data_IF_348559415193
#
_entry.id   IF_348559415193
#
_cell.length_a   1.000
_cell.length_b   1.000
_cell.length_c   1.000
_cell.angle_alpha   90.00
_cell.angle_beta   90.00
_cell.angle_gamma   90.00
#
_symmetry.space_group_name_H-M   'P 1'
#
loop_
_entity.id
_entity.type
_entity.pdbx_description
1 polymer ?
#
# COMPACT_ATOMS: atom_id res chain seq x y z
N UNK A 1 -13.48 6.41 7.97
CA UNK A 1 -12.36 5.75 7.73
C UNK A 1 -11.83 6.43 6.60
N UNK A 2 -10.05 5.98 6.83
CA UNK A 2 -9.49 6.95 5.62
C UNK A 2 -9.78 5.77 4.51
N UNK A 3 -9.68 7.15 3.39
CA UNK A 3 -9.64 5.82 2.25
C UNK A 3 -8.40 6.00 1.37
N UNK A 4 -8.32 4.28 1.07
CA UNK A 4 -7.57 3.77 0.41
C UNK A 4 -7.49 3.44 -1.30
N UNK A 5 -6.99 4.19 -2.25
CA UNK A 5 -6.87 3.68 -3.57
C UNK A 5 -6.00 3.63 -3.64
N UNK A 6 -5.87 1.81 -4.43
CA UNK A 6 -4.37 1.73 -5.30
C UNK A 6 -4.86 1.33 -6.76
N UNK A 7 -3.47 1.42 -7.51
CA UNK A 7 -3.19 1.70 -9.00
C UNK A 7 -2.23 1.75 -9.55
N UNK A 8 -1.81 1.88 -10.74
CA UNK A 8 -0.51 1.94 -11.27
C UNK A 8 -0.13 3.23 -11.32
N UNK A 9 1.27 3.72 -12.15
CA UNK A 9 1.71 5.36 -12.11
C UNK A 9 0.47 6.28 -12.70
N UNK A 10 0.35 7.29 -11.47
CA UNK A 10 -0.80 8.29 -11.72
C UNK A 10 -0.05 9.51 -12.85
N UNK A 11 -0.99 9.75 -13.60
CA UNK A 11 -1.01 11.02 -14.43
C UNK A 11 -0.99 12.35 -13.34
N UNK A 12 -0.95 13.21 -14.15
CA UNK A 12 -1.06 14.77 -13.17
C UNK A 12 -2.76 14.93 -13.05
N UNK A 13 -2.81 14.46 -13.97
CA UNK A 13 -4.96 14.59 -13.72
C UNK A 13 -5.41 13.34 -12.92
N UNK A 14 -5.13 12.36 -12.87
CA UNK A 14 -5.28 11.59 -11.95
C UNK A 14 -4.99 11.89 -10.56
N UNK A 15 -3.74 12.46 -10.43
CA UNK A 15 -3.32 12.74 -8.75
C UNK A 15 -3.95 14.47 -8.33
N UNK A 16 -4.49 15.55 -9.48
CA UNK A 16 -5.70 16.24 -9.54
C UNK A 16 -7.18 16.24 -8.68
N UNK A 17 -7.70 14.78 -9.71
CA UNK A 17 -8.83 13.90 -9.25
C UNK A 17 -8.38 13.58 -7.73
N UNK A 18 -7.82 12.61 -7.83
CA UNK A 18 -7.02 12.65 -6.32
C UNK A 18 -7.44 13.22 -4.98
N UNK A 19 -6.88 14.44 -5.51
CA UNK A 19 -6.60 15.53 -4.48
C UNK A 19 -7.95 16.01 -4.19
N UNK A 20 -8.89 16.58 -5.17
CA UNK A 20 -10.09 16.87 -4.72
C UNK A 20 -11.24 15.56 -4.43
N UNK A 21 -10.65 14.63 -4.16
CA UNK A 21 -11.44 13.70 -3.57
C UNK A 21 -10.90 13.48 -2.17
N UNK A 22 -10.53 14.10 -1.81
CA UNK A 22 -9.47 13.92 -0.43
C UNK A 22 -8.47 13.18 -0.24
N UNK A 23 -7.87 12.89 -0.98
CA UNK A 23 -6.72 12.18 -0.75
C UNK A 23 -5.90 13.29 -0.13
N UNK A 24 -4.85 12.60 0.47
CA UNK A 24 -3.51 13.49 0.79
C UNK A 24 -2.49 13.16 1.04
N UNK A 25 -2.08 11.68 0.96
CA UNK A 25 -0.74 11.21 0.45
C UNK A 25 -0.43 10.07 -0.28
N UNK A 26 0.11 10.49 -1.28
CA UNK A 26 0.47 9.51 -2.28
C UNK A 26 2.08 8.15 -2.43
N UNK A 27 1.80 6.93 -1.77
CA UNK A 27 3.07 6.20 -1.43
C UNK A 27 3.68 5.25 -2.94
N UNK A 28 4.42 5.66 -3.22
CA UNK A 28 5.22 5.03 -4.59
C UNK A 28 6.18 4.26 -4.27
N UNK A 29 5.72 2.63 -4.54
CA UNK A 29 6.53 1.55 -4.64
C UNK A 29 7.50 1.28 -5.13
N UNK A 30 7.69 1.95 -6.75
CA UNK A 30 8.72 1.56 -7.87
C UNK A 30 10.17 1.83 -6.97
N UNK A 31 11.09 1.35 -7.76
CA UNK A 31 12.23 1.80 -7.41
C UNK A 31 12.45 2.61 -8.45
N UNK A 32 13.49 3.43 -8.21
CA UNK A 32 14.59 4.89 -8.53
C UNK A 32 14.41 4.87 -10.24
N UNK A 33 14.80 3.57 -10.69
CA UNK A 33 15.22 3.25 -12.15
C UNK A 33 13.79 2.96 -13.02
N UNK A 34 12.53 2.79 -12.10
CA UNK A 34 11.13 2.38 -12.72
C UNK A 34 10.38 3.77 -12.81
N UNK A 35 11.17 4.77 -12.35
CA UNK A 35 10.43 6.29 -12.24
C UNK A 35 11.01 7.24 -13.32
N UNK A 36 9.86 7.82 -14.17
CA UNK A 36 10.06 8.78 -15.06
C UNK A 36 8.99 10.14 -14.63
N UNK A 37 9.38 11.43 -14.87
CA UNK A 37 9.22 12.33 -14.60
C UNK A 37 8.86 12.94 -13.58
N UNK A 38 7.85 13.48 -12.90
CA UNK A 38 8.08 14.90 -11.80
C UNK A 38 6.91 14.05 -10.85
N UNK A 39 6.19 13.21 -10.76
CA UNK A 39 5.30 12.52 -9.70
C UNK A 39 5.49 13.32 -8.27
N UNK A 40 6.73 13.45 -7.90
CA UNK A 40 6.75 14.35 -6.44
C UNK A 40 6.72 15.88 -6.40
N UNK A 41 6.95 16.46 -7.66
CA UNK A 41 7.08 17.90 -7.51
C UNK A 41 5.71 17.82 -8.00
N UNK A 42 4.80 17.18 -8.88
CA UNK A 42 3.12 17.53 -9.15
C UNK A 42 2.52 17.12 -7.38
N UNK A 43 2.42 16.21 -6.92
CA UNK A 43 2.24 15.86 -5.31
C UNK A 43 2.49 17.19 -4.33
N UNK A 44 3.60 17.60 -4.43
CA UNK A 44 3.32 18.84 -3.58
C UNK A 44 2.81 19.94 -4.14
N UNK A 45 2.89 20.56 -5.28
CA UNK A 45 2.06 21.20 -6.04
C UNK A 45 0.84 21.45 -6.22
N UNK A 46 -0.02 20.33 -5.46
CA UNK A 46 -1.39 19.88 -5.33
C UNK A 46 -1.26 19.86 -3.81
N UNK A 47 -0.63 19.62 -2.92
CA UNK A 47 -0.78 19.63 -1.73
C UNK A 47 -0.59 18.35 -1.35
N UNK A 48 0.05 17.26 -1.62
CA UNK A 48 -0.03 15.99 -1.52
C UNK A 48 1.61 15.35 -0.84
N UNK A 49 1.27 14.63 -0.02
CA UNK A 49 2.44 14.21 0.65
C UNK A 49 2.92 13.22 -0.21
N UNK A 50 4.40 12.52 -0.22
CA UNK A 50 5.27 12.07 -1.27
C UNK A 50 5.46 11.25 -0.53
N UNK A 51 5.68 9.89 -0.45
CA UNK A 51 6.69 8.99 -0.08
C UNK A 51 6.82 7.67 -1.10
N UNK A 52 8.42 8.35 -1.17
CA UNK A 52 8.95 7.01 -1.89
C UNK A 52 9.02 5.53 -0.97
N UNK A 53 8.64 4.79 -1.01
CA UNK A 53 8.82 3.37 -0.08
C UNK A 53 9.38 2.05 -1.54
N UNK A 54 10.12 1.86 -1.96
CA UNK A 54 10.76 1.55 -3.05
C UNK A 54 10.75 0.03 -2.62
N UNK A 55 10.20 -0.74 -3.75
CA UNK A 55 9.94 -2.61 -3.03
C UNK A 55 10.60 -3.00 -4.23
N UNK A 56 11.48 -4.04 -4.43
CA UNK A 56 11.11 -5.09 -5.31
C UNK A 56 10.42 -6.32 -5.29
N UNK A 57 11.00 -7.59 -5.16
CA UNK A 57 10.24 -8.82 -5.71
C UNK A 57 10.05 -9.32 -3.86
N UNK A 58 9.98 -8.48 -2.61
CA UNK A 58 9.85 -9.30 -1.18
C UNK A 58 8.63 -7.79 -0.61
N UNK A 59 8.34 -8.09 0.32
CA UNK A 59 7.98 -6.55 1.43
C UNK A 59 8.90 -5.80 1.60
N UNK A 60 8.86 -4.68 2.06
CA UNK A 60 9.54 -4.17 2.72
C UNK A 60 10.00 -5.17 4.37
N UNK A 61 10.87 -4.75 5.39
CA UNK A 61 11.08 -5.51 6.88
C UNK A 61 9.97 -4.85 7.46
N UNK A 62 9.73 -5.40 8.25
CA UNK A 62 8.75 -5.29 9.48
C UNK A 62 8.58 -4.23 9.90
N UNK A 63 9.68 -3.58 10.88
CA UNK A 63 9.46 -2.14 10.90
C UNK A 63 8.89 -1.20 9.81
N UNK A 64 9.54 -1.05 8.17
CA UNK A 64 8.78 -0.74 7.19
C UNK A 64 7.66 -0.86 7.00
N UNK A 65 7.31 -1.86 7.21
CA UNK A 65 5.75 -2.54 6.74
C UNK A 65 4.93 -1.90 7.77
N UNK A 66 5.16 -2.13 9.32
CA UNK A 66 4.28 -1.70 10.44
C UNK A 66 4.00 -0.41 9.89
N UNK A 67 4.58 0.75 9.71
CA UNK A 67 5.23 2.19 9.87
C UNK A 67 4.13 2.38 8.28
N UNK A 68 4.32 1.87 6.94
CA UNK A 68 3.39 2.02 5.82
C UNK A 68 2.00 1.32 6.06
N UNK A 69 1.68 0.25 7.22
CA UNK A 69 -0.01 0.01 7.35
C UNK A 69 -0.63 1.31 8.16
N UNK A 70 0.37 1.58 9.54
CA UNK A 70 -0.05 2.63 9.74
C UNK A 70 -0.30 4.33 8.99
N UNK A 71 0.13 4.30 8.72
CA UNK A 71 0.13 5.46 7.55
C UNK A 71 -0.99 4.68 6.86
N UNK A 72 -1.44 4.02 6.34
CA UNK A 72 -2.76 3.31 5.51
C UNK A 72 -3.47 3.71 6.26
N UNK A 73 -3.93 3.42 7.59
CA UNK A 73 -4.55 3.98 8.65
C UNK A 73 -5.13 5.05 9.26
N UNK A 74 -3.93 5.66 9.17
CA UNK A 74 -4.44 7.18 9.05
C UNK A 74 -4.54 8.17 8.50
N UNK A 75 -4.09 8.34 7.17
CA UNK A 75 -4.57 9.32 5.83
C UNK A 75 -4.75 8.68 4.67
N UNK A 76 -5.98 9.20 4.00
CA UNK A 76 -6.30 9.05 2.98
C UNK A 76 -5.30 8.91 1.99
N UNK A 77 -5.20 7.92 1.32
CA UNK A 77 -3.61 7.30 0.40
C UNK A 77 -4.00 7.12 -1.08
N UNK A 78 -3.41 7.44 -2.00
CA UNK A 78 -3.25 6.67 -3.40
C UNK A 78 -1.92 5.67 -3.28
N UNK A 79 -1.94 4.22 -3.28
CA UNK A 79 -1.13 3.32 -3.50
C UNK A 79 -0.24 2.85 -4.68
N UNK A 80 0.40 2.96 -4.98
CA UNK A 80 1.10 2.59 -6.45
C UNK A 80 2.17 2.05 -6.50
N UNK A 81 2.05 1.26 -7.32
CA UNK A 81 3.51 0.89 -8.20
C UNK A 81 3.83 1.01 -9.46
N UNK A 82 4.40 0.03 -10.63
CA UNK A 82 4.39 0.18 -11.86
C UNK A 82 3.21 0.26 -12.27
N UNK A 83 2.38 -1.35 -12.33
CA UNK A 83 1.37 -1.41 -12.90
C UNK A 83 -0.26 -1.65 -12.23
N UNK A 84 0.47 -1.41 -10.49
CA UNK A 84 -0.88 -1.75 -10.00
C UNK A 84 -1.50 -2.46 -9.92
N UNK A 85 -0.79 -4.03 -9.74
CA UNK A 85 -1.36 -5.25 -9.44
C UNK A 85 -0.43 -6.09 -8.31
N UNK A 86 0.97 -6.14 -8.43
CA UNK A 86 1.74 -7.43 -7.47
C UNK A 86 2.37 -6.22 -6.68
N UNK A 87 2.87 -5.37 -6.50
CA UNK A 87 3.36 -4.61 -4.97
C UNK A 87 2.54 -4.22 -4.28
N UNK A 88 1.61 -3.24 -5.14
CA UNK A 88 0.85 -2.67 -4.36
C UNK A 88 -0.48 -3.29 -4.13
N UNK A 89 -0.90 -4.13 -4.77
CA UNK A 89 -1.79 -5.07 -4.53
C UNK A 89 -1.27 -5.73 -3.64
N UNK A 90 0.32 -6.65 -3.05
CA UNK A 90 0.47 -7.25 -1.68
C UNK A 90 -0.09 -6.46 -0.85
N UNK A 91 0.63 -5.25 -0.63
CA UNK A 91 0.30 -4.17 0.27
C UNK A 91 -1.08 -3.91 0.82
N UNK A 92 -2.23 -3.78 -0.20
CA UNK A 92 -3.46 -3.65 0.27
C UNK A 92 -3.73 -5.16 0.78
N UNK A 93 -3.67 -6.19 0.30
CA UNK A 93 -3.69 -7.62 0.46
C UNK A 93 -3.51 -7.65 2.22
N UNK A 94 -2.15 -7.29 2.83
CA UNK A 94 -1.66 -7.16 4.39
C UNK A 94 -2.33 -6.25 4.83
N UNK A 95 -3.00 -4.91 4.35
CA UNK A 95 -3.68 -3.95 4.84
C UNK A 95 -5.01 -4.64 5.29
N UNK A 96 -6.08 -5.51 4.10
CA UNK A 96 -6.67 -6.09 4.73
C UNK A 96 -7.29 -7.38 5.53
N UNK A 97 -6.07 -7.99 5.90
CA UNK A 97 -5.54 -8.74 6.52
C UNK A 97 -5.21 -8.32 8.01
N UNK A 98 -4.53 -7.44 8.03
CA UNK A 98 -4.15 -6.88 9.02
C UNK A 98 -4.48 -5.98 10.10
N UNK A 99 -4.81 -5.14 9.14
CA UNK A 99 -6.25 -4.00 10.04
C UNK A 99 -7.55 -4.38 9.54
N UNK A 100 -7.83 -4.57 8.81
CA UNK A 100 -9.87 -4.78 8.39
C UNK A 100 -9.71 -6.55 8.98
N UNK A 101 -9.20 -7.42 9.67
CA UNK A 101 -9.46 -8.40 9.86
C UNK A 101 -9.77 -9.45 8.76
N UNK A 102 -9.61 -9.50 7.41
CA UNK A 102 -9.95 -10.16 6.71
C UNK A 102 -9.06 -11.19 6.60
N UNK A 103 -10.20 -12.45 6.14
CA UNK A 103 -9.32 -13.96 5.80
C UNK A 103 -8.06 -13.75 5.22
N UNK A 104 -7.12 -14.56 4.89
CA UNK A 104 -6.34 -14.85 3.93
C UNK A 104 -6.87 -15.50 2.83
N UNK A 105 -8.06 -16.15 2.52
CA UNK A 105 -8.46 -16.46 1.09
C UNK A 105 -9.37 -15.36 0.60
N UNK A 106 -10.14 -14.19 1.73
CA UNK A 106 -10.34 -13.63 1.12
C UNK A 106 -9.65 -12.44 0.25
N UNK A 107 -8.78 -11.81 0.78
CA UNK A 107 -7.49 -11.16 0.37
C UNK A 107 -6.93 -11.48 -0.61
N UNK A 108 -6.71 -12.71 -0.50
CA UNK A 108 -5.99 -13.18 -1.98
C UNK A 108 -6.90 -13.55 -2.97
N UNK A 109 -8.36 -13.61 -2.97
CA UNK A 109 -9.34 -13.83 -3.89
C UNK A 109 -9.39 -12.23 -4.68
N UNK A 110 -9.36 -11.07 -3.52
CA UNK A 110 -9.22 -9.87 -4.04
C UNK A 110 -8.55 -9.62 -4.76
N UNK A 111 -6.64 -10.31 -4.54
CA UNK A 111 -5.87 -9.81 -5.05
C UNK A 111 -5.78 -10.61 -6.14
N UNK A 112 -5.91 -11.61 -6.48
CA UNK A 112 -6.36 -12.25 -7.66
C UNK A 112 -6.82 -11.71 -8.82
N UNK A 113 -8.01 -11.08 -8.53
CA UNK A 113 -8.95 -10.43 -8.69
C UNK A 113 -8.52 -8.77 -10.02
N UNK A 114 -7.25 -8.40 -9.13
CA UNK A 114 -6.85 -7.13 -9.23
C UNK A 114 -5.75 -7.42 -10.47
N UNK A 115 -5.13 -8.80 -10.73
CA UNK A 115 -4.68 -9.10 -11.84
C UNK A 115 -2.85 -9.22 -10.57
N UNK A 116 -2.65 -9.83 -10.00
CA UNK A 116 -1.80 -10.47 -9.09
C UNK A 116 -0.95 -11.81 -9.81
N UNK A 117 0.14 -11.39 -9.88
CA UNK A 117 0.66 -12.82 -10.52
C UNK A 117 1.01 -13.68 -9.38
N UNK A 118 0.31 -14.92 -9.63
CA UNK A 118 0.75 -15.88 -8.80
C UNK A 118 1.74 -16.63 -8.46
N UNK A 119 2.92 -16.64 -9.72
CA UNK A 119 3.97 -16.79 -9.49
C UNK A 119 5.10 -16.00 -9.45
N UNK A 120 5.13 -15.22 -8.52
CA UNK A 120 5.81 -14.08 -7.80
C UNK A 120 5.68 -14.88 -6.46
N UNK A 121 6.17 -16.03 -6.25
CA UNK A 121 6.34 -16.53 -4.87
C UNK A 121 6.88 -16.40 -3.45
N UNK A 122 7.64 -15.50 -3.67
CA UNK A 122 8.45 -14.93 -2.77
C UNK A 122 7.17 -13.88 -2.41
N UNK A 123 6.74 -13.09 -2.95
CA UNK A 123 5.98 -11.78 -2.30
C UNK A 123 4.68 -12.59 -1.99
N UNK A 124 3.87 -13.77 -2.39
CA UNK A 124 2.97 -14.18 -2.16
C UNK A 124 3.26 -15.05 -0.72
N UNK A 125 4.12 -15.64 -0.45
CA UNK A 125 4.66 -16.36 0.52
C UNK A 125 4.42 -15.31 1.92
N UNK A 126 5.51 -14.14 1.28
CA UNK A 126 5.49 -12.99 2.45
C UNK A 126 4.31 -12.58 2.80
N UNK A 127 2.95 -12.67 1.92
CA UNK A 127 1.86 -11.97 2.47
C UNK A 127 1.45 -12.95 3.49
N UNK A 128 1.29 -14.28 3.18
CA UNK A 128 1.16 -14.89 4.05
C UNK A 128 1.61 -15.11 5.79
N UNK A 129 2.83 -15.02 5.69
CA UNK A 129 3.74 -14.80 6.77
C UNK A 129 3.79 -13.67 7.76
N UNK A 130 3.95 -12.57 7.28
CA UNK A 130 3.65 -11.06 7.54
C UNK A 130 2.32 -11.13 8.25
N UNK A 131 1.56 -11.51 7.12
CA UNK A 131 0.09 -11.73 7.91
C UNK A 131 0.17 -12.10 9.68
N UNK A 132 0.58 -13.76 9.26
CA UNK A 132 0.68 -14.24 10.49
C UNK A 132 1.34 -13.71 11.60
N UNK A 133 2.34 -13.04 11.27
CA UNK A 133 3.16 -12.33 12.49
C UNK A 133 3.04 -10.79 12.83
N UNK A 134 2.29 -10.16 11.77
CA UNK A 134 2.05 -8.42 12.14
C UNK A 134 0.46 -8.95 12.79
N UNK A 135 -0.25 -9.85 12.89
CA UNK A 135 -1.48 -9.81 13.67
C UNK A 135 -1.16 -10.88 15.04
N UNK A 136 -0.13 -11.38 15.36
CA UNK A 136 0.07 -11.49 17.00
C UNK A 136 -0.55 -10.03 18.01
N UNK A 137 -0.97 -10.41 19.23
CA UNK A 137 -1.61 -9.56 19.75
C UNK A 137 -1.35 -8.21 20.23
N UNK A 138 0.25 -8.17 20.37
CA UNK A 138 1.14 -6.90 20.62
C UNK A 138 1.34 -5.88 19.30
N UNK A 139 1.30 -6.26 18.60
CA UNK A 139 1.42 -5.92 17.17
C UNK A 139 0.13 -5.78 16.70
N UNK A 140 -0.98 -6.07 17.25
CA UNK A 140 -2.45 -6.23 16.60
C UNK A 140 -2.88 -4.88 17.26
N UNK A 141 -2.64 -5.27 18.74
CA UNK A 141 -2.97 -3.89 19.54
C UNK A 141 -2.30 -2.41 19.06
N UNK A 142 -1.17 -2.29 18.85
CA UNK A 142 -0.76 -1.27 18.65
C UNK A 142 -1.24 -0.33 17.00
N UNK A 143 -1.01 -1.30 16.06
CA UNK A 143 -1.89 -1.14 15.14
C UNK A 143 -3.21 -0.49 15.23
N UNK A 144 -4.23 -1.12 15.98
CA UNK A 144 -5.61 -0.55 16.74
C UNK A 144 -5.66 0.78 17.25
N UNK A 145 -4.75 1.06 17.91
CA UNK A 145 -4.26 2.01 18.88
C UNK A 145 -3.94 3.00 17.76
N UNK A 146 -3.20 3.08 16.77
CA UNK A 146 -2.94 4.15 15.57
C UNK A 146 -4.36 4.39 14.98
N UNK A 147 -5.00 3.24 14.45
CA UNK A 147 -5.90 3.47 13.91
C UNK A 147 -7.27 4.25 14.56
N UNK A 148 -6.70 4.48 15.75
CA UNK A 148 -8.31 4.69 16.53
C UNK A 148 -7.99 6.17 16.86
N UNK A 149 -6.30 6.32 16.64
CA UNK A 149 -6.66 7.75 17.27
C UNK A 149 -6.40 8.87 15.59
#
# INVERSE_FOLDING_TARGET
MPGLFSGGVPTETTLQALAARGIRQVVDLRQPHEKAGNEARVCEQLGLEYVALPMAESLPDFPATEQLLRRLSSTPTYLHCHHGSDRSGAIVALYRTVVQGWSLPQAGTELLRHGFNPHLEVLAHDICFYTRELRREPLKQALHRVATT
#
